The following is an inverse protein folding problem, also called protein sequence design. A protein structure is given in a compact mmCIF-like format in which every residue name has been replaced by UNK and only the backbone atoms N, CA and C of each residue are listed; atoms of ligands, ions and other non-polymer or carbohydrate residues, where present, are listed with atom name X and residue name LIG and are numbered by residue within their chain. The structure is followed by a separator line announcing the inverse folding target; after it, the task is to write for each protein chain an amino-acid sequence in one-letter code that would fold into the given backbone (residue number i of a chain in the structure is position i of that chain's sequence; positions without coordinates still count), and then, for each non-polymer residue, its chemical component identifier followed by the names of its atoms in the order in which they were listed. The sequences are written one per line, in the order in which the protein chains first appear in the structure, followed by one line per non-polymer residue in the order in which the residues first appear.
data_IF_156094818241
#
_entry.id   IF_156094818241
#
_cell.length_a   1.000
_cell.length_b   1.000
_cell.length_c   1.000
_cell.angle_alpha   90.00
_cell.angle_beta   90.00
_cell.angle_gamma   90.00
#
_symmetry.space_group_name_H-M   'P 1'
#
loop_
_entity.id
_entity.type
_entity.pdbx_description
1 polymer ?
#
# COMPACT_ATOMS: atom_id res chain seq x y z
N UNK A 1 7.66 -6.70 9.01
CA UNK A 1 6.80 -6.96 10.39
C UNK A 1 6.93 -5.74 11.64
N UNK A 2 8.26 -5.43 11.67
CA UNK A 2 8.31 -4.11 12.79
C UNK A 2 8.41 -2.86 12.54
N UNK A 3 7.40 -2.91 11.11
CA UNK A 3 7.18 -1.13 11.00
C UNK A 3 5.59 -1.62 10.93
N UNK A 4 5.29 -2.15 10.33
CA UNK A 4 3.40 -2.36 10.71
C UNK A 4 2.94 -2.18 12.42
N UNK A 5 4.00 -2.94 12.98
CA UNK A 5 3.76 -2.87 14.85
C UNK A 5 4.22 -1.46 15.47
N UNK A 6 5.27 -0.27 14.55
CA UNK A 6 5.35 0.74 14.94
C UNK A 6 4.15 1.45 14.65
N UNK A 7 3.64 1.03 13.33
CA UNK A 7 2.18 1.48 12.93
C UNK A 7 0.92 2.10 13.63
N UNK A 8 0.91 0.79 14.26
CA UNK A 8 0.03 0.00 15.16
C UNK A 8 -0.15 1.26 16.70
N UNK A 9 1.33 1.50 16.82
CA UNK A 9 1.43 1.80 18.28
C UNK A 9 1.25 3.31 18.09
N UNK A 10 1.98 4.08 17.02
CA UNK A 10 1.22 5.25 16.45
C UNK A 10 0.16 5.41 16.52
N UNK A 11 -0.44 4.71 16.02
CA UNK A 11 -2.26 4.56 15.84
C UNK A 11 -3.26 4.38 16.77
N UNK A 12 -2.29 4.12 18.16
CA UNK A 12 -3.20 3.58 19.21
C UNK A 12 -3.04 5.08 20.28
N UNK A 13 -1.32 5.94 20.06
CA UNK A 13 -1.35 6.73 20.93
C UNK A 13 -1.91 8.21 20.12
N UNK A 14 -1.97 8.12 18.93
CA UNK A 14 -3.06 9.58 17.51
C UNK A 14 -4.48 8.85 18.14
N UNK A 15 -5.14 7.70 18.69
CA UNK A 15 -6.23 7.49 19.34
C UNK A 15 -6.65 7.69 20.59
N UNK A 16 -5.72 7.91 21.58
CA UNK A 16 -5.92 8.18 22.91
C UNK A 16 -5.90 9.35 23.23
N UNK A 17 -4.82 10.79 22.06
CA UNK A 17 -4.71 12.41 22.18
C UNK A 17 -5.97 12.40 21.74
N UNK A 18 -6.80 12.07 20.51
CA UNK A 18 -7.83 12.76 20.12
C UNK A 18 -9.32 12.26 20.89
N UNK A 19 -9.09 11.42 21.69
CA UNK A 19 -10.33 10.52 22.27
C UNK A 19 -11.60 11.61 22.79
N UNK A 20 -11.09 12.94 23.09
CA UNK A 20 -12.09 13.71 23.81
C UNK A 20 -12.88 14.43 22.36
N UNK A 21 -11.96 14.71 21.73
CA UNK A 21 -12.71 15.39 20.11
C UNK A 21 -13.58 14.17 19.59
N UNK A 22 -13.23 12.69 19.68
CA UNK A 22 -14.07 11.74 19.11
C UNK A 22 -15.66 11.46 19.62
N UNK A 23 -15.82 12.46 20.60
CA UNK A 23 -17.00 11.98 21.16
C UNK A 23 -18.00 12.93 20.40
N UNK A 24 -17.74 14.10 19.62
CA UNK A 24 -18.28 14.77 18.53
C UNK A 24 -18.44 14.53 17.30
N UNK A 25 -17.83 13.11 16.80
CA UNK A 25 -17.74 13.21 15.58
C UNK A 25 -18.95 12.34 15.22
N UNK A 26 -19.46 12.52 14.31
CA UNK A 26 -20.60 11.93 13.59
C UNK A 26 -20.34 10.80 12.60
N UNK A 27 -21.19 9.88 12.73
CA UNK A 27 -20.97 8.50 11.69
C UNK A 27 -20.78 8.89 9.95
N UNK A 28 -21.63 9.99 10.05
CA UNK A 28 -20.78 10.44 8.09
C UNK A 28 -19.65 11.17 7.84
N UNK A 29 -18.79 11.01 9.16
CA UNK A 29 -17.31 11.97 8.73
C UNK A 29 -17.04 10.23 8.56
N UNK A 30 -16.54 9.21 9.67
CA UNK A 30 -16.24 7.59 9.07
C UNK A 30 -16.85 7.26 8.54
N UNK A 31 -17.96 7.20 7.47
CA UNK A 31 -18.38 6.91 6.14
C UNK A 31 -17.45 7.15 5.37
N UNK A 32 -17.56 9.06 5.30
CA UNK A 32 -16.84 9.55 3.70
C UNK A 32 -15.33 9.11 4.13
N UNK A 33 -14.82 8.91 5.29
CA UNK A 33 -13.40 8.62 5.27
C UNK A 33 -12.95 7.19 5.02
N UNK A 34 -13.91 6.05 5.15
CA UNK A 34 -14.10 4.99 4.22
C UNK A 34 -14.16 4.91 2.85
N UNK A 35 -14.70 5.72 2.61
CA UNK A 35 -15.18 5.67 1.15
C UNK A 35 -13.78 6.12 0.62
N UNK A 36 -13.06 7.59 1.18
CA UNK A 36 -11.70 8.11 0.57
C UNK A 36 -10.95 6.95 0.44
N UNK A 37 -10.85 6.26 1.30
CA UNK A 37 -9.93 5.04 1.93
C UNK A 37 -10.09 3.58 0.46
N UNK A 38 -11.40 3.79 0.32
CA UNK A 38 -11.57 2.60 -0.75
C UNK A 38 -11.48 2.97 -1.87
N UNK A 39 -11.31 4.39 -2.07
CA UNK A 39 -10.96 4.70 -3.84
C UNK A 39 -9.19 5.01 -3.56
N UNK A 40 -9.08 5.18 -3.13
CA UNK A 40 -7.27 5.70 -2.66
C UNK A 40 -6.80 3.76 -2.57
N UNK A 41 -6.78 3.03 -2.08
CA UNK A 41 -6.64 1.56 -2.04
C UNK A 41 -6.80 1.17 -3.72
N UNK A 42 -8.39 1.62 -4.36
CA UNK A 42 -8.63 0.87 -5.43
C UNK A 42 -7.71 1.38 -6.31
N UNK A 43 -7.13 2.29 -6.64
CA UNK A 43 -6.32 3.19 -7.39
C UNK A 43 -5.06 2.67 -7.34
N UNK A 44 -4.36 2.58 -6.37
CA UNK A 44 -3.48 1.83 -5.86
C UNK A 44 -3.19 0.29 -6.72
N UNK A 45 -3.90 -0.38 -6.37
CA UNK A 45 -4.06 -1.84 -6.49
C UNK A 45 -4.24 -1.50 -8.17
N UNK A 46 -4.88 -0.81 -8.94
CA UNK A 46 -4.95 -0.87 -10.07
C UNK A 46 -3.63 -0.56 -10.92
N UNK A 47 -3.25 0.29 -10.54
CA UNK A 47 -1.82 1.07 -10.96
C UNK A 47 -0.52 0.15 -10.91
N UNK A 48 -0.69 -0.36 -9.44
CA UNK A 48 0.31 -1.54 -9.67
C UNK A 48 -0.09 -3.12 -9.63
N UNK A 49 -1.15 -3.16 -10.35
CA UNK A 49 -1.86 -4.15 -10.79
C UNK A 49 -0.76 -4.32 -12.20
N UNK A 50 -1.26 -3.05 -13.06
CA UNK A 50 -0.75 -2.72 -14.72
C UNK A 50 0.52 -2.93 -14.13
N UNK A 51 1.52 -2.01 -13.25
CA UNK A 51 2.63 -2.77 -13.46
C UNK A 51 3.33 -4.14 -13.31
N UNK A 52 2.33 -4.77 -12.33
CA UNK A 52 3.25 -6.17 -12.28
C UNK A 52 2.89 -7.09 -13.82
N UNK A 53 1.76 -6.49 -14.35
CA UNK A 53 1.88 -7.13 -15.73
C UNK A 53 2.82 -7.33 -17.02
N UNK A 54 3.01 -5.72 -16.50
CA UNK A 54 4.07 -5.33 -17.60
C UNK A 54 5.40 -6.05 -17.05
N UNK A 55 5.80 -5.81 -16.24
CA UNK A 55 7.11 -6.86 -15.29
C UNK A 55 7.31 -7.97 -15.29
N UNK A 56 6.22 -8.88 -14.86
CA UNK A 56 6.29 -10.29 -14.73
C UNK A 56 6.47 -10.88 -16.10
N UNK A 57 6.30 -10.95 -16.82
CA UNK A 57 6.49 -11.93 -17.88
C UNK A 57 8.64 -11.54 -18.15
N UNK A 58 8.68 -10.40 -18.45
CA UNK A 58 10.03 -9.45 -18.20
C UNK A 58 11.02 -9.87 -17.16
N UNK A 59 10.67 -10.20 -15.85
CA UNK A 59 11.47 -10.95 -14.86
C UNK A 59 11.49 -12.27 -15.26
N UNK A 60 10.62 -13.01 -15.22
CA UNK A 60 10.64 -14.39 -15.97
C UNK A 60 11.26 -15.01 -16.84
N UNK A 61 10.77 -14.22 -17.64
CA UNK A 61 11.87 -14.65 -19.14
C UNK A 61 13.30 -14.42 -18.73
N UNK A 62 13.79 -13.58 -18.10
CA UNK A 62 15.48 -13.52 -18.08
C UNK A 62 15.96 -14.61 -16.81
N UNK A 63 14.68 -14.56 -16.26
CA UNK A 63 15.00 -15.78 -15.22
C UNK A 63 15.23 -17.46 -15.56
N UNK A 64 14.27 -17.80 -16.22
CA UNK A 64 14.67 -19.01 -17.40
C UNK A 64 15.50 -18.78 -18.78
N UNK A 65 16.11 -17.86 -19.22
CA UNK A 65 16.57 -17.95 -20.24
C UNK A 65 17.94 -17.87 -19.48
N UNK A 66 18.46 -18.12 -18.50
CA UNK A 66 19.67 -18.09 -17.91
C UNK A 66 21.19 -18.91 -18.05
N UNK A 67 20.41 -19.95 -19.23
CA UNK A 67 21.17 -21.29 -18.69
C UNK A 67 22.12 -21.29 -19.90
N UNK A 68 22.76 -19.79 -19.92
CA UNK A 68 23.97 -19.20 -20.84
C UNK A 68 24.42 -17.96 -21.09
N UNK A 69 24.16 -17.24 -20.28
CA UNK A 69 24.39 -15.45 -19.93
C UNK A 69 25.56 -14.95 -19.33
N UNK A 70 26.36 -14.21 -19.36
CA UNK A 70 27.41 -13.03 -18.56
C UNK A 70 26.80 -12.57 -17.28
N UNK A 71 27.89 -12.44 -16.14
CA UNK A 71 27.68 -12.70 -15.00
C UNK A 71 26.85 -10.72 -15.22
N UNK A 72 26.89 -9.68 -16.37
CA UNK A 72 26.14 -8.34 -16.16
C UNK A 72 25.23 -8.77 -15.88
N UNK A 73 24.09 -9.63 -17.12
CA UNK A 73 22.74 -10.00 -17.16
C UNK A 73 22.23 -10.91 -15.81
N UNK A 74 22.69 -11.55 -15.14
CA UNK A 74 22.24 -11.94 -13.96
C UNK A 74 21.73 -10.97 -12.64
N UNK A 75 23.15 -10.17 -12.88
CA UNK A 75 22.82 -8.56 -12.03
C UNK A 75 21.16 -8.18 -12.17
N UNK A 76 21.25 -7.66 -13.46
CA UNK A 76 19.77 -7.07 -14.28
C UNK A 76 18.74 -8.10 -14.03
N UNK A 77 18.78 -9.06 -14.30
CA UNK A 77 17.65 -10.47 -14.20
C UNK A 77 17.16 -9.99 -12.12
N UNK A 78 18.02 -10.04 -11.15
CA UNK A 78 18.03 -9.82 -10.18
C UNK A 78 17.29 -8.54 -9.16
N UNK A 79 17.75 -7.42 -9.95
CA UNK A 79 17.17 -5.95 -9.70
C UNK A 79 15.52 -5.83 -9.94
N UNK A 80 15.31 -6.70 -11.49
CA UNK A 80 14.20 -6.57 -11.76
C UNK A 80 13.16 -7.16 -10.81
N UNK A 81 13.52 -8.39 -10.73
CA UNK A 81 13.20 -9.55 -9.83
C UNK A 81 13.06 -8.74 -8.20
N UNK A 82 13.86 -8.25 -7.47
CA UNK A 82 13.60 -7.53 -6.49
C UNK A 82 12.69 -6.14 -6.43
N UNK A 83 12.85 -5.55 -7.60
CA UNK A 83 11.90 -4.57 -7.67
C UNK A 83 10.20 -5.02 -7.93
N UNK A 84 10.17 -6.14 -8.58
CA UNK A 84 8.31 -6.86 -8.68
C UNK A 84 8.06 -7.24 -7.40
N UNK A 85 8.82 -8.11 -6.72
CA UNK A 85 9.34 -8.08 -5.04
C UNK A 85 8.31 -7.16 -4.40
N UNK A 86 9.06 -6.26 -4.40
CA UNK A 86 8.68 -4.85 -3.77
C UNK A 86 7.13 -4.12 -4.54
N UNK A 87 6.53 -4.27 -5.28
CA UNK A 87 5.56 -3.91 -6.15
C UNK A 87 4.47 -4.79 -5.55
N UNK A 88 5.03 -6.24 -5.46
CA UNK A 88 3.65 -6.91 -5.06
C UNK A 88 3.21 -7.29 -3.41
N UNK A 89 4.34 -7.12 -2.76
CA UNK A 89 4.60 -6.42 -1.50
C UNK A 89 3.23 -5.54 -1.00
N UNK A 90 3.39 -4.03 -1.59
CA UNK A 90 2.77 -2.92 -1.62
C UNK A 90 1.17 -3.14 -2.27
N UNK A 91 0.98 -4.11 -3.29
CA UNK A 91 -0.16 -4.02 -4.05
C UNK A 91 -1.18 -5.55 -2.57
N UNK A 92 -0.56 -6.35 -1.80
CA UNK A 92 -0.96 -7.05 -1.29
C UNK A 92 -1.47 -6.27 0.26
N UNK A 93 -0.88 -5.47 0.57
CA UNK A 93 -1.09 -4.78 1.60
C UNK A 93 -2.22 -3.34 1.48
N UNK A 94 -2.20 -3.21 0.03
CA UNK A 94 -3.49 -2.20 -0.54
C UNK A 94 -4.50 -2.99 -0.35
N UNK A 95 -4.58 -4.61 -1.53
CA UNK A 95 -5.61 -5.04 -1.41
C UNK A 95 -6.24 -5.75 0.43
N UNK A 96 -5.63 -5.93 1.28
CA UNK A 96 -5.83 -6.02 2.53
C UNK A 96 -6.84 -4.88 3.15
N UNK A 97 -6.09 -3.72 2.88
CA UNK A 97 -6.96 -2.31 3.38
C UNK A 97 -8.53 -2.25 2.85
N UNK A 98 -8.44 -2.61 1.41
CA UNK A 98 -9.53 -2.77 0.41
C UNK A 98 -10.43 -3.54 0.82
N UNK A 99 -10.29 -5.07 1.42
CA UNK A 99 -11.06 -5.99 1.77
C UNK A 99 -11.49 -5.78 2.98
N UNK A 100 -10.66 -5.20 3.84
CA UNK A 100 -10.82 -4.92 5.32
C UNK A 100 -12.30 -3.87 5.43
N UNK A 101 -11.75 -2.44 4.47
CA UNK A 101 -12.69 -1.54 4.44
C UNK A 101 -14.36 -1.66 3.90
N UNK A 102 -14.19 -2.65 2.66
CA UNK A 102 -15.81 -3.12 2.04
C UNK A 102 -16.02 -4.20 3.37
N UNK A 103 -15.34 -4.96 4.10
CA UNK A 103 -16.03 -5.85 4.96
C UNK A 103 -16.83 -4.83 5.88
N UNK A 104 -15.71 -3.56 6.88
CA UNK A 104 -16.15 -2.55 7.84
C UNK A 104 -17.90 -1.76 6.73
N UNK A 105 -17.80 -1.49 5.71
CA UNK A 105 -19.03 -0.85 5.14
C UNK A 105 -19.79 -2.07 4.71
N UNK A 106 -19.81 -3.01 4.57
CA UNK A 106 -21.12 -4.06 4.64
C UNK A 106 -21.26 -4.59 6.37
N UNK A 107 -20.37 -4.58 7.46
CA UNK A 107 -20.87 -4.87 8.64
C UNK A 107 -21.57 -3.79 8.91
N UNK A 108 -21.64 -2.65 8.69
CA UNK A 108 -22.15 -1.43 9.45
C UNK A 108 -23.54 -1.12 9.48
N UNK A 109 -24.09 -1.65 8.06
CA UNK A 109 -25.53 -1.20 8.09
C UNK A 109 -26.50 -2.38 9.14
N UNK A 110 -25.78 -3.91 8.93
CA UNK A 110 -25.87 -5.04 9.41
C UNK A 110 -26.39 -4.72 11.17
N UNK A 111 -24.80 -4.43 11.88
CA UNK A 111 -24.97 -4.15 13.32
C UNK A 111 -25.51 -2.84 14.02
N UNK A 112 -26.10 -1.79 12.71
CA UNK A 112 -26.45 -0.87 12.98
C UNK A 112 -28.29 -1.53 13.77
N UNK A 113 -28.47 -2.27 12.72
CA UNK A 113 -29.72 -2.89 12.78
C UNK A 113 -30.24 -3.54 14.02
N UNK A 114 -29.30 -4.60 14.74
CA UNK A 114 -29.05 -5.33 15.83
C UNK A 114 -28.53 -4.46 17.31
N UNK A 115 -27.88 -3.99 17.10
CA UNK A 115 -27.19 -3.47 18.36
C UNK A 115 -28.28 -2.26 19.57
N UNK A 116 -28.36 -2.73 20.19
CA UNK A 116 -28.85 -1.46 21.09
C UNK A 116 -27.94 -0.20 21.62
N UNK A 117 -28.48 1.03 21.87
CA UNK A 117 -27.90 2.18 22.20
C UNK A 117 -26.50 2.44 22.94
N UNK A 118 -26.58 1.39 23.94
CA UNK A 118 -25.58 1.05 24.76
C UNK A 118 -24.16 1.00 24.76
N UNK A 119 -24.36 -0.37 23.05
CA UNK A 119 -22.95 -0.77 22.75
C UNK A 119 -22.41 -0.09 22.03
N UNK A 120 -23.30 1.39 21.37
CA UNK A 120 -22.84 2.27 20.41
C UNK A 120 -21.68 2.68 20.99
N UNK A 121 -21.75 2.92 22.01
CA UNK A 121 -20.94 3.83 22.94
C UNK A 121 -18.97 3.54 23.36
N UNK A 122 -19.20 2.71 23.53
CA UNK A 122 -17.73 1.46 23.53
C UNK A 122 -17.32 1.47 21.97
N UNK A 123 -18.08 1.13 21.30
CA UNK A 123 -18.13 0.78 19.18
C UNK A 123 -17.10 2.29 19.13
N UNK A 124 -18.18 3.32 19.16
CA UNK A 124 -17.15 4.57 18.53
C UNK A 124 -15.55 4.11 18.93
N UNK A 125 -15.04 4.34 19.58
CA UNK A 125 -13.74 4.08 19.73
C UNK A 125 -12.69 3.12 19.16
N UNK A 126 -13.55 1.90 19.05
CA UNK A 126 -13.38 0.45 18.36
C UNK A 126 -13.04 0.76 16.85
N UNK A 127 -14.20 1.57 16.52
CA UNK A 127 -14.51 1.84 15.31
C UNK A 127 -13.58 2.97 14.75
N UNK A 128 -12.71 4.37 15.41
CA UNK A 128 -12.58 5.19 14.99
C UNK A 128 -10.56 4.37 15.13
N UNK A 129 -10.25 3.84 15.99
CA UNK A 129 -9.15 3.16 16.02
C UNK A 129 -8.72 2.33 15.17
N UNK A 130 -9.68 1.41 14.25
CA UNK A 130 -9.79 0.59 13.76
C UNK A 130 -9.50 1.74 12.14
N UNK A 131 -9.87 3.00 11.89
CA UNK A 131 -10.77 3.59 10.54
C UNK A 131 -9.09 4.09 10.59
N UNK A 132 -8.40 5.21 11.59
CA UNK A 132 -7.13 5.46 11.69
C UNK A 132 -5.97 4.67 10.94
N UNK A 133 -6.16 3.72 11.97
CA UNK A 133 -5.05 2.04 11.49
C UNK A 133 -4.88 2.13 10.12
N UNK A 134 -6.32 1.96 9.62
CA UNK A 134 -6.45 1.67 8.14
C UNK A 134 -5.74 2.41 7.44
N UNK A 135 -6.49 3.54 7.69
CA UNK A 135 -5.64 5.09 7.12
C UNK A 135 -3.79 5.14 7.25
N UNK A 136 -3.79 5.45 8.31
CA UNK A 136 -2.17 5.40 8.12
C UNK A 136 -1.45 4.23 7.68
N UNK A 137 -1.76 3.06 7.48
CA UNK A 137 -1.63 1.54 6.42
C UNK A 137 -0.96 1.90 5.07
N UNK A 138 -2.66 2.25 4.93
CA UNK A 138 -2.84 2.93 3.29
C UNK A 138 -1.91 4.24 2.88
N UNK A 139 -1.68 5.25 3.80
CA UNK A 139 -0.95 5.91 3.56
C UNK A 139 1.23 5.81 3.34
N UNK A 140 0.87 5.04 4.26
CA UNK A 140 2.46 4.33 4.05
C UNK A 140 2.58 3.47 2.83
N UNK A 141 1.48 2.44 2.25
CA UNK A 141 1.65 1.97 1.16
C UNK A 141 1.58 2.93 -0.14
N UNK A 142 0.77 4.11 0.08
CA UNK A 142 1.02 5.31 -0.92
C UNK A 142 2.78 5.62 -1.01
N UNK A 143 2.99 5.71 0.07
CA UNK A 143 4.69 6.75 0.23
C UNK A 143 5.28 5.84 -0.72
N UNK A 144 5.04 4.54 -0.03
CA UNK A 144 6.13 3.36 -0.83
C UNK A 144 5.84 2.93 -2.03
N UNK A 145 4.85 3.22 -2.85
CA UNK A 145 4.64 3.19 -4.20
C UNK A 145 5.35 4.39 -5.07
N UNK A 146 5.23 5.80 -4.49
CA UNK A 146 5.75 6.71 -4.47
C UNK A 146 7.57 6.76 -4.99
N UNK A 147 7.88 6.10 -3.59
CA UNK A 147 9.42 5.71 -3.85
C UNK A 147 9.65 4.85 -4.84
N UNK A 148 8.99 3.89 -4.59
CA UNK A 148 9.56 2.50 -5.64
C UNK A 148 9.15 3.33 -7.25
N UNK A 149 8.50 4.16 -7.87
CA UNK A 149 8.18 4.98 -9.02
C UNK A 149 9.90 5.74 -9.15
N UNK A 150 10.21 6.84 -8.33
CA UNK A 150 11.18 7.51 -8.27
C UNK A 150 12.18 7.01 -8.43
N UNK A 151 12.30 5.61 -7.71
CA UNK A 151 13.58 4.74 -7.56
C UNK A 151 13.81 4.29 -8.85
N UNK A 152 12.69 3.49 -9.62
CA UNK A 152 12.95 3.27 -10.97
C UNK A 152 13.02 4.42 -11.46
N UNK A 153 12.65 5.37 -11.48
CA UNK A 153 12.75 6.43 -12.35
C UNK A 153 14.47 7.20 -12.51
N UNK A 154 14.72 6.85 -11.33
CA UNK A 154 15.82 7.26 -11.07
C UNK A 154 16.89 6.25 -11.85
N UNK A 155 16.97 5.57 -11.33
CA UNK A 155 17.75 4.13 -11.89
C UNK A 155 18.12 4.08 -13.64
N UNK A 156 16.40 4.08 -14.55
CA UNK A 156 16.34 4.82 -15.76
C UNK A 156 16.92 5.85 -16.00
N UNK A 157 17.24 6.88 -15.43
CA UNK A 157 18.23 7.82 -16.03
C UNK A 157 19.51 7.69 -15.42
N UNK A 158 20.06 7.14 -14.77
CA UNK A 158 21.50 6.73 -14.99
C UNK A 158 21.80 5.94 -15.48
N UNK A 159 21.08 4.85 -15.80
CA UNK A 159 21.37 3.93 -17.32
C UNK A 159 21.40 4.53 -18.48
N UNK A 160 20.63 6.07 -18.65
CA UNK A 160 20.67 6.17 -20.07
C UNK A 160 21.85 7.33 -20.27
N UNK A 161 21.92 7.75 -18.82
CA UNK A 161 23.22 8.87 -18.81
C UNK A 161 24.36 8.08 -19.27
N UNK A 162 24.86 7.08 -18.21
CA UNK A 162 26.11 5.83 -18.18
C UNK A 162 25.98 5.49 -19.63
N UNK A 163 25.04 4.95 -20.23
CA UNK A 163 24.82 4.25 -21.70
C UNK A 163 25.12 5.93 -22.69
N UNK A 164 24.69 6.81 -22.89
CA UNK A 164 25.15 7.88 -23.38
C UNK A 164 26.90 8.30 -23.20
N UNK A 165 27.53 8.25 -22.43
CA UNK A 165 28.98 8.12 -21.88
C UNK A 165 29.76 7.43 -22.98
N UNK A 166 29.12 6.15 -22.75
CA UNK A 166 30.11 4.89 -23.58
C UNK A 166 29.59 4.97 -24.94
N UNK A 167 28.85 5.34 -25.37
CA UNK A 167 28.42 5.97 -26.93
C UNK A 167 29.83 7.48 -27.24
N UNK A 168 30.31 7.80 -26.50
CA UNK A 168 30.80 9.13 -26.36
C UNK A 168 32.37 8.86 -26.23
N UNK A 169 33.09 7.77 -26.00
CA UNK A 169 34.13 7.24 -25.43
C UNK A 169 34.69 6.02 -27.02
N UNK A 170 33.73 5.87 -27.75
CA UNK A 170 33.94 4.60 -29.00
C UNK A 170 34.24 5.94 -30.26
#
# INVERSE_FOLDING_TARGET
MIKYLALMIITSIVTYLLRDSLSLLKYEAYKDTLGALLNVSSIIFAIIGAWIAIIYPRAIGRAFASSNIKDNEIKEAEGDANYLSELVEIVMVSAFVLMTVLTIQFSVPITKGILGPTALKHGKYAIFFTVATLTFIQLHAVFRVILANYFFLNQLRNKNASGKIDVLNK
#
